data_IF_054370452417
#
_entry.id   IF_054370452417
#
_cell.length_a   1.000
_cell.length_b   1.000
_cell.length_c   1.000
_cell.angle_alpha   90.00
_cell.angle_beta   90.00
_cell.angle_gamma   90.00
#
_symmetry.space_group_name_H-M   'P 1'
#
loop_
_entity.id
_entity.type
_entity.pdbx_description
1 polymer ?
#
# COMPACT_ATOMS: atom_id res chain seq x y z
N UNK A 1 3.00 -10.49 -19.66
CA UNK A 1 4.15 -9.75 -19.18
C UNK A 1 4.12 -8.47 -18.83
N UNK A 2 3.73 -7.74 -17.95
CA UNK A 2 3.33 -5.82 -18.27
C UNK A 2 4.81 -5.13 -17.36
N UNK A 3 5.97 -6.08 -17.68
CA UNK A 3 7.26 -5.11 -16.88
C UNK A 3 8.50 -5.43 -17.92
N UNK A 4 8.88 -4.36 -18.22
CA UNK A 4 10.00 -4.49 -18.95
C UNK A 4 11.45 -3.82 -18.56
N UNK A 5 12.54 -4.13 -19.16
CA UNK A 5 13.97 -3.66 -18.80
C UNK A 5 14.02 -2.70 -19.78
N UNK A 6 14.86 -1.54 -19.05
CA UNK A 6 15.58 -0.48 -19.76
C UNK A 6 16.69 -0.92 -20.45
N UNK A 7 17.19 -0.69 -21.40
CA UNK A 7 18.54 -1.11 -22.38
C UNK A 7 19.85 -0.77 -21.02
N UNK A 8 19.74 0.86 -21.04
CA UNK A 8 20.67 0.75 -20.16
C UNK A 8 20.56 0.38 -18.69
N UNK A 9 19.82 -0.12 -18.01
CA UNK A 9 19.77 -0.97 -16.89
C UNK A 9 20.44 -2.50 -17.01
N UNK A 10 20.90 -2.86 -18.52
CA UNK A 10 21.07 -4.13 -18.86
C UNK A 10 22.58 -4.10 -18.16
N UNK A 11 23.14 -2.48 -18.45
CA UNK A 11 24.52 -2.74 -18.00
C UNK A 11 24.63 -2.95 -16.74
N UNK A 12 23.76 -2.35 -15.38
CA UNK A 12 24.19 -2.55 -14.60
C UNK A 12 23.66 -4.05 -14.01
N UNK A 13 23.23 -4.58 -14.27
CA UNK A 13 23.08 -6.41 -14.23
C UNK A 13 24.53 -6.98 -13.25
N UNK A 14 25.59 -6.67 -13.86
CA UNK A 14 27.04 -7.06 -13.22
C UNK A 14 27.01 -6.44 -11.53
N UNK A 15 26.26 -5.49 -11.42
CA UNK A 15 26.36 -4.84 -9.89
C UNK A 15 25.52 -5.63 -9.09
N UNK A 16 24.36 -6.21 -9.44
CA UNK A 16 23.27 -6.82 -9.13
C UNK A 16 23.79 -8.05 -8.49
N UNK A 17 24.12 -9.07 -9.92
CA UNK A 17 24.96 -10.69 -9.48
C UNK A 17 25.48 -9.94 -8.60
N UNK A 18 26.64 -8.85 -8.62
CA UNK A 18 27.46 -9.10 -7.58
C UNK A 18 27.46 -9.38 -6.07
N UNK A 19 25.95 -8.72 -5.62
CA UNK A 19 25.25 -8.89 -4.22
C UNK A 19 25.46 -10.31 -3.74
N UNK A 20 24.98 -10.97 -5.00
CA UNK A 20 24.92 -12.64 -4.16
C UNK A 20 26.19 -13.43 -4.46
N UNK A 21 27.31 -12.60 -4.25
CA UNK A 21 28.56 -12.93 -4.19
C UNK A 21 29.65 -12.95 -3.00
N UNK A 22 29.24 -11.42 -3.19
CA UNK A 22 29.89 -10.44 -2.14
C UNK A 22 28.75 -9.62 -1.17
N UNK A 23 28.18 -10.23 -0.65
CA UNK A 23 27.36 -9.21 0.57
C UNK A 23 28.56 -8.17 1.65
N UNK A 24 28.42 -7.16 1.99
CA UNK A 24 29.19 -6.25 3.23
C UNK A 24 29.06 -6.94 4.66
N UNK A 25 27.77 -7.77 4.53
CA UNK A 25 27.64 -8.25 6.29
C UNK A 25 27.68 -9.90 6.05
N UNK A 26 28.34 -10.13 5.32
CA UNK A 26 28.47 -11.73 4.71
C UNK A 26 26.92 -12.88 5.11
N UNK A 27 25.96 -12.28 4.48
CA UNK A 27 24.58 -12.79 4.73
C UNK A 27 24.14 -12.45 3.17
N UNK A 28 24.46 -13.55 2.11
CA UNK A 28 24.51 -13.00 0.73
C UNK A 28 22.78 -13.58 0.21
N UNK A 29 21.90 -12.30 -0.32
CA UNK A 29 20.74 -12.70 -0.26
C UNK A 29 20.01 -13.64 -0.92
N UNK A 30 18.78 -14.08 -0.55
CA UNK A 30 18.21 -15.15 -1.51
C UNK A 30 17.16 -14.57 -2.23
N UNK A 31 16.74 -13.38 -2.14
CA UNK A 31 16.06 -12.76 -2.99
C UNK A 31 16.40 -11.17 -2.40
N UNK A 32 16.95 -10.64 -3.78
CA UNK A 32 17.37 -9.22 -4.26
C UNK A 32 16.11 -7.90 -5.19
N UNK A 33 15.50 -7.59 -4.26
CA UNK A 33 14.44 -6.93 -4.71
C UNK A 33 14.91 -5.42 -5.31
N UNK A 34 14.69 -5.27 -6.68
CA UNK A 34 14.40 -3.93 -7.66
C UNK A 34 13.68 -2.93 -7.24
N UNK A 35 14.15 -1.69 -7.69
CA UNK A 35 13.01 -0.52 -8.39
C UNK A 35 11.94 -0.78 -9.42
N UNK A 36 10.70 -0.63 -8.93
CA UNK A 36 9.98 -0.66 -9.82
C UNK A 36 9.66 1.30 -10.50
N UNK A 37 9.75 1.16 -11.69
CA UNK A 37 9.29 2.46 -12.65
C UNK A 37 8.06 2.32 -13.04
N UNK A 38 6.87 3.14 -12.92
CA UNK A 38 5.65 3.27 -13.33
C UNK A 38 5.48 4.14 -14.28
N UNK A 39 5.37 3.99 -15.53
CA UNK A 39 5.65 4.80 -16.40
C UNK A 39 3.98 5.40 -17.25
N UNK A 40 2.93 5.03 -16.36
CA UNK A 40 1.82 4.87 -16.83
C UNK A 40 0.65 6.22 -16.15
N UNK A 41 1.89 6.86 -14.85
CA UNK A 41 0.85 7.94 -14.87
C UNK A 41 0.42 9.50 -15.37
N UNK A 42 1.24 9.19 -16.21
CA UNK A 42 0.73 10.55 -16.98
C UNK A 42 -0.39 10.49 -17.67
N UNK A 43 -1.26 9.35 -17.77
CA UNK A 43 -2.09 8.72 -18.65
C UNK A 43 -3.44 9.67 -18.10
N UNK A 44 -3.92 9.60 -16.79
CA UNK A 44 -5.07 10.55 -16.08
C UNK A 44 -4.79 10.80 -14.96
N UNK A 45 -5.41 11.76 -14.26
CA UNK A 45 -5.39 12.26 -12.99
C UNK A 45 -5.21 11.22 -12.36
N UNK A 46 -6.35 10.01 -12.23
CA UNK A 46 -6.22 8.83 -11.69
C UNK A 46 -5.56 8.00 -11.54
N UNK A 47 -4.78 7.82 -12.88
CA UNK A 47 -3.32 7.37 -13.52
C UNK A 47 -2.03 7.96 -12.68
N UNK A 48 -2.19 9.06 -11.74
CA UNK A 48 -0.89 9.70 -11.42
C UNK A 48 -1.50 10.08 -9.73
N UNK A 49 -2.21 9.59 -9.39
CA UNK A 49 -2.63 8.82 -7.76
C UNK A 49 -2.35 7.51 -7.55
N UNK A 50 -2.69 6.95 -8.37
CA UNK A 50 -2.40 5.42 -8.38
C UNK A 50 -0.74 4.95 -8.46
N UNK A 51 0.14 6.15 -9.07
CA UNK A 51 1.06 6.22 -9.77
C UNK A 51 2.25 6.51 -8.55
N UNK A 52 1.35 7.46 -8.13
CA UNK A 52 2.39 8.39 -6.67
C UNK A 52 1.94 7.58 -5.42
N UNK A 53 0.85 6.37 -4.92
CA UNK A 53 0.78 5.21 -4.14
C UNK A 53 1.62 4.23 -4.35
N UNK A 54 1.58 3.89 -5.66
CA UNK A 54 2.57 2.71 -5.97
C UNK A 54 4.05 3.25 -6.48
N UNK A 55 4.48 4.10 -6.55
CA UNK A 55 5.98 5.06 -6.37
C UNK A 55 6.46 4.81 -4.98
N UNK A 56 5.69 5.73 -3.69
CA UNK A 56 5.84 5.04 -2.30
C UNK A 56 6.08 4.09 -1.90
N UNK A 57 5.08 3.03 -2.23
CA UNK A 57 5.23 1.11 -2.38
C UNK A 57 6.41 0.94 -2.64
N UNK A 58 7.41 1.58 -4.12
CA UNK A 58 7.91 0.48 -4.74
C UNK A 58 9.18 1.12 -3.86
N UNK A 59 9.22 2.50 -3.37
CA UNK A 59 10.81 2.92 -2.99
C UNK A 59 10.68 3.21 -1.55
N UNK A 60 10.49 4.01 -1.05
CA UNK A 60 10.42 4.15 0.50
C UNK A 60 9.78 3.45 1.61
N UNK A 61 9.02 2.49 0.72
CA UNK A 61 8.26 1.79 1.63
C UNK A 61 9.30 0.47 1.49
N UNK A 62 9.42 -0.16 0.57
CA UNK A 62 10.77 -0.95 0.15
C UNK A 62 11.73 -0.91 1.01
N UNK A 63 12.22 0.35 0.73
CA UNK A 63 13.49 0.79 1.93
C UNK A 63 13.16 0.55 3.60
N UNK A 64 12.41 0.85 3.88
CA UNK A 64 12.20 0.81 5.53
C UNK A 64 11.51 -1.18 5.98
N UNK A 65 10.87 -1.04 4.95
CA UNK A 65 10.71 -3.00 4.92
C UNK A 65 12.03 -3.49 4.99
N UNK A 66 12.68 -3.48 4.09
CA UNK A 66 14.27 -4.32 4.02
C UNK A 66 15.01 -3.51 5.25
N UNK A 67 15.62 -2.84 5.69
CA UNK A 67 16.05 -2.13 6.59
C UNK A 67 15.58 -1.01 6.95
N UNK A 68 15.03 -0.47 8.50
CA UNK A 68 15.58 -1.79 9.81
C UNK A 68 14.73 -2.35 9.85
N UNK A 69 13.87 -2.26 9.48
CA UNK A 69 12.41 -3.21 9.67
C UNK A 69 12.53 -4.56 9.33
N UNK A 70 13.45 -5.34 8.52
CA UNK A 70 13.64 -6.78 7.66
C UNK A 70 12.47 -7.71 8.03
N UNK A 71 11.50 -6.99 7.52
CA UNK A 71 9.96 -7.63 6.80
C UNK A 71 9.51 -7.53 5.42
N UNK A 72 10.73 -7.05 4.80
CA UNK A 72 10.35 -7.23 3.57
C UNK A 72 10.05 -8.27 2.98
N UNK A 73 8.80 -8.31 2.20
CA UNK A 73 8.80 -9.92 1.50
C UNK A 73 8.74 -9.64 -0.30
N UNK A 74 8.48 -10.76 -0.92
CA UNK A 74 8.80 -10.42 -2.54
C UNK A 74 7.21 -10.01 -2.87
N UNK A 75 6.40 -9.08 -3.37
CA UNK A 75 5.22 -8.47 -3.31
C UNK A 75 4.89 -8.38 -4.94
N UNK A 76 5.99 -9.27 -5.93
CA UNK A 76 5.21 -9.14 -7.37
C UNK A 76 6.21 -8.37 -8.03
N UNK A 77 7.23 -7.67 -7.27
CA UNK A 77 7.99 -6.77 -7.96
C UNK A 77 9.30 -7.32 -8.73
N UNK A 78 9.90 -6.67 -9.61
CA UNK A 78 11.30 -7.19 -10.20
C UNK A 78 12.36 -7.66 -9.46
N UNK A 79 11.62 -8.66 -8.32
CA UNK A 79 12.70 -9.62 -7.24
C UNK A 79 13.76 -10.58 -7.75
N UNK A 80 15.04 -10.19 -7.70
CA UNK A 80 15.69 -11.69 -8.35
C UNK A 80 15.80 -12.89 -7.29
N UNK A 81 15.85 -14.09 -7.66
CA UNK A 81 15.77 -15.05 -6.68
C UNK A 81 16.90 -15.93 -6.48
N UNK A 82 17.55 -16.27 -6.20
CA UNK A 82 18.90 -17.40 -5.42
C UNK A 82 17.84 -18.32 -5.82
N UNK A 83 17.72 -19.12 -7.68
CA UNK A 83 17.65 -20.93 -7.39
C UNK A 83 18.21 -21.43 -6.63
N UNK A 84 19.04 -21.58 -6.45
CA UNK A 84 20.01 -22.59 -5.79
C UNK A 84 19.22 -22.96 -4.30
N UNK A 85 19.09 -22.02 -3.42
CA UNK A 85 18.73 -21.71 -2.17
C UNK A 85 17.20 -22.31 -2.29
N UNK A 86 16.05 -21.46 -3.38
CA UNK A 86 15.35 -22.13 -3.28
C UNK A 86 14.78 -23.45 -3.68
N UNK A 87 15.58 -23.65 -4.84
CA UNK A 87 15.53 -25.37 -4.92
C UNK A 87 15.57 -26.42 -4.14
N UNK A 88 16.86 -26.09 -3.40
CA UNK A 88 17.19 -26.91 -2.53
C UNK A 88 16.59 -27.09 -0.86
N UNK A 89 15.68 -26.20 -0.96
CA UNK A 89 14.86 -26.08 0.17
C UNK A 89 13.53 -26.32 0.07
N UNK A 90 12.53 -26.95 -1.49
CA UNK A 90 11.19 -27.35 -1.35
C UNK A 90 11.03 -26.38 -2.07
N UNK A 91 11.33 -25.48 -2.91
CA UNK A 91 10.43 -24.60 -4.15
C UNK A 91 10.69 -23.18 -3.39
N UNK A 92 10.15 -22.06 -4.45
CA UNK A 92 10.56 -20.85 -4.35
C UNK A 92 8.53 -20.37 -3.07
N UNK A 93 7.43 -20.97 -3.96
CA UNK A 93 6.24 -20.62 -3.08
C UNK A 93 5.02 -22.23 -3.58
N UNK A 94 4.06 -21.75 -2.62
CA UNK A 94 3.14 -22.45 -3.00
C UNK A 94 2.22 -22.55 -4.42
N UNK A 95 1.65 -24.14 -4.53
CA UNK A 95 2.03 -24.64 -6.00
C UNK A 95 0.88 -24.68 -6.16
N UNK A 96 -0.17 -23.59 -5.94
CA UNK A 96 -1.66 -23.42 -6.57
C UNK A 96 -1.91 -21.89 -6.97
N UNK A 97 -2.13 -21.42 -7.99
CA UNK A 97 -2.69 -20.45 -8.88
C UNK A 97 -4.30 -19.93 -8.31
N UNK A 98 -5.21 -20.62 -8.05
CA UNK A 98 -6.01 -20.53 -7.67
C UNK A 98 -6.16 -20.75 -6.08
N UNK A 99 -5.81 -21.40 -5.88
CA UNK A 99 -6.01 -21.18 -4.08
C UNK A 99 -5.00 -20.18 -3.32
N UNK A 100 -3.76 -20.41 -4.06
CA UNK A 100 -2.66 -19.01 -3.21
C UNK A 100 -2.54 -18.12 -4.16
N UNK A 101 -3.49 -17.42 -4.34
CA UNK A 101 -3.41 -16.01 -5.33
C UNK A 101 -2.39 -15.08 -4.74
N UNK A 102 -2.01 -15.25 -3.92
CA UNK A 102 -0.58 -14.39 -2.85
C UNK A 102 0.69 -15.52 -3.09
N UNK A 103 0.98 -15.48 -4.16
CA UNK A 103 2.66 -16.67 -4.41
C UNK A 103 3.40 -15.93 -3.86
N UNK A 104 3.38 -14.51 -4.32
CA UNK A 104 4.73 -13.32 -3.95
C UNK A 104 5.01 -13.44 -2.58
N UNK A 105 3.88 -13.24 -2.38
CA UNK A 105 4.21 -12.84 -0.87
C UNK A 105 4.89 -14.15 0.13
N UNK A 106 4.28 -15.33 -0.13
CA UNK A 106 4.53 -16.57 0.57
C UNK A 106 5.95 -17.32 -0.21
N UNK A 107 6.50 -16.70 -1.12
CA UNK A 107 7.95 -16.87 -1.41
C UNK A 107 8.88 -16.37 -0.69
N UNK A 108 8.67 -14.61 -0.16
CA UNK A 108 9.34 -13.76 0.87
C UNK A 108 9.01 -14.62 2.41
N UNK A 109 8.15 -15.49 2.65
CA UNK A 109 7.65 -16.40 3.59
C UNK A 109 8.72 -17.23 3.62
N UNK A 110 8.65 -18.09 2.60
CA UNK A 110 9.33 -19.21 2.66
C UNK A 110 10.65 -18.64 2.69
N UNK A 111 11.29 -17.71 2.58
CA UNK A 111 12.72 -17.29 1.95
C UNK A 111 12.97 -17.40 3.76
N UNK A 112 12.19 -16.22 4.59
CA UNK A 112 12.87 -15.72 6.04
C UNK A 112 12.63 -16.78 6.57
N UNK A 113 11.45 -17.56 6.43
CA UNK A 113 11.03 -19.02 7.53
C UNK A 113 12.42 -20.13 7.38
N UNK A 114 13.33 -20.14 6.19
CA UNK A 114 14.52 -20.75 5.75
C UNK A 114 15.76 -20.23 6.12
N UNK A 115 15.68 -19.16 6.63
CA UNK A 115 16.50 -18.27 7.27
C UNK A 115 17.37 -17.83 6.09
N UNK A 116 16.78 -17.55 4.82
CA UNK A 116 16.97 -16.51 3.92
C UNK A 116 17.35 -14.98 4.12
N UNK A 117 18.03 -14.12 3.52
CA UNK A 117 17.83 -12.62 3.63
C UNK A 117 17.21 -12.31 2.20
N UNK A 118 16.40 -11.14 2.71
CA UNK A 118 15.98 -10.80 1.82
C UNK A 118 16.28 -8.95 1.25
N UNK A 119 17.02 -8.43 0.77
CA UNK A 119 17.23 -7.16 0.57
C UNK A 119 16.80 -6.32 -0.61
N UNK A 120 16.74 -5.02 -0.75
CA UNK A 120 16.10 -3.82 -1.95
C UNK A 120 17.14 -3.36 -1.79
N UNK A 121 17.41 -3.15 -3.26
CA UNK A 121 18.40 -1.97 -4.12
C UNK A 121 18.26 -0.91 -5.42
N UNK A 122 18.26 0.06 -5.21
CA UNK A 122 17.55 1.41 -6.39
C UNK A 122 18.63 1.30 -7.15
N UNK A 123 20.32 1.03 -7.56
CA UNK A 123 20.46 1.43 -8.20
C UNK A 123 20.27 1.04 -9.54
N UNK A 124 19.14 -0.07 -9.92
CA UNK A 124 18.56 -0.28 -11.19
C UNK A 124 17.62 -0.49 -10.90
N UNK A 125 15.93 0.13 -12.22
CA UNK A 125 14.81 -0.10 -12.44
C UNK A 125 14.36 -0.62 -13.20
N UNK A 126 12.85 -1.47 -13.08
CA UNK A 126 12.57 -2.12 -14.33
C UNK A 126 11.05 -1.40 -14.71
N UNK A 127 10.60 -1.15 -15.34
CA UNK A 127 9.73 -0.27 -15.90
C UNK A 127 8.14 -1.39 -16.34
N UNK A 128 7.33 -0.49 -15.41
CA UNK A 128 6.19 -1.46 -14.90
C UNK A 128 4.85 -0.57 -15.36
N UNK A 129 3.73 -1.35 -16.90
CA UNK A 129 2.68 -0.62 -16.73
C UNK A 129 1.71 -1.17 -16.22
N UNK A 130 1.06 -0.09 -15.71
CA UNK A 130 0.09 0.10 -15.01
C UNK A 130 -1.38 -0.02 -15.62
N UNK A 131 -2.47 -0.76 -15.23
CA UNK A 131 -3.96 -0.67 -16.06
C UNK A 131 -4.22 0.50 -14.94
N UNK A 132 -4.77 1.81 -15.64
CA UNK A 132 -5.40 2.89 -15.09
C UNK A 132 -7.00 3.39 -15.38
N UNK A 133 -7.82 2.18 -15.65
CA UNK A 133 -8.72 2.31 -15.47
C UNK A 133 -9.49 1.80 -14.18
N UNK A 134 -10.57 2.42 -13.37
CA UNK A 134 -11.53 1.95 -12.36
C UNK A 134 -11.81 0.36 -12.10
N UNK A 135 -12.07 -0.69 -13.44
CA UNK A 135 -12.67 -1.70 -13.14
C UNK A 135 -11.17 -2.42 -12.85
N UNK A 136 -10.36 -1.73 -13.33
CA UNK A 136 -9.04 -2.64 -13.31
C UNK A 136 -8.21 -2.85 -12.41
N UNK A 137 -8.06 -1.35 -11.70
CA UNK A 137 -7.67 -0.82 -10.31
C UNK A 137 -8.60 -1.13 -8.96
N UNK A 138 -9.93 -1.75 -9.63
CA UNK A 138 -10.76 -2.27 -8.18
C UNK A 138 -10.28 -3.91 -8.29
N UNK A 139 -9.89 -4.48 -9.57
CA UNK A 139 -9.94 -6.37 -9.51
C UNK A 139 -8.44 -5.98 -8.89
N UNK A 140 -7.17 -5.16 -8.76
CA UNK A 140 -6.90 -5.23 -8.15
C UNK A 140 -6.22 -5.18 -6.60
N UNK A 141 -7.13 -4.05 -6.55
CA UNK A 141 -7.48 -4.03 -4.68
C UNK A 141 -8.40 -5.76 -4.69
N UNK A 142 -8.64 -5.86 -5.15
CA UNK A 142 -9.86 -6.83 -4.69
C UNK A 142 -8.85 -8.55 -4.10
N UNK A 143 -7.89 -8.23 -5.60
CA UNK A 143 -7.04 -9.35 -5.73
C UNK A 143 -5.73 -9.25 -4.40
N UNK A 144 -5.09 -8.27 -3.84
CA UNK A 144 -4.34 -8.19 -3.07
C UNK A 144 -5.34 -8.17 -1.83
N UNK A 145 -6.91 -7.96 -1.53
CA UNK A 145 -7.64 -8.31 -0.22
C UNK A 145 -7.57 -9.81 0.00
N UNK A 146 -8.34 -10.51 -1.28
CA UNK A 146 -8.28 -11.58 -1.23
C UNK A 146 -6.69 -12.22 -0.69
N UNK A 147 -5.73 -11.72 -1.43
CA UNK A 147 -4.58 -12.39 -0.83
C UNK A 147 -4.35 -12.22 0.52
N UNK A 148 -4.26 -11.20 1.46
CA UNK A 148 -4.40 -11.25 2.54
C UNK A 148 -5.02 -11.87 3.43
N UNK A 149 -6.55 -12.06 3.21
CA UNK A 149 -7.06 -13.16 3.78
C UNK A 149 -6.21 -14.35 3.80
N UNK A 150 -5.76 -14.56 2.69
CA UNK A 150 -5.26 -16.08 3.23
C UNK A 150 -4.10 -16.18 3.37
N UNK A 151 -2.97 -15.04 3.66
CA UNK A 151 -1.92 -15.00 4.37
C UNK A 151 -2.67 -14.99 6.45
N UNK A 152 -3.57 -14.34 6.44
CA UNK A 152 -4.22 -14.39 7.50
C UNK A 152 -4.51 -15.70 7.84
N UNK A 153 -4.96 -16.58 7.43
CA UNK A 153 -5.41 -17.80 7.48
C UNK A 153 -3.97 -19.20 7.89
N UNK A 154 -2.80 -18.48 6.94
CA UNK A 154 -1.69 -19.54 6.61
C UNK A 154 -0.96 -20.49 7.98
N UNK A 155 -0.62 -20.81 7.84
CA UNK A 155 0.98 -21.63 8.92
C UNK A 155 1.72 -20.81 9.26
N UNK A 156 1.86 -19.99 7.82
CA UNK A 156 3.67 -19.35 8.02
C UNK A 156 3.51 -18.28 8.42
N UNK A 157 2.31 -17.59 8.93
CA UNK A 157 2.03 -16.41 9.50
C UNK A 157 2.44 -16.74 11.00
N UNK A 158 1.78 -17.59 11.30
CA UNK A 158 2.25 -18.12 12.60
C UNK A 158 3.80 -18.58 12.75
N UNK A 159 4.21 -19.35 12.11
CA UNK A 159 5.43 -19.88 12.56
C UNK A 159 6.58 -18.36 12.34
N UNK A 160 6.03 -17.45 11.43
CA UNK A 160 6.94 -15.92 11.30
C UNK A 160 6.50 -15.15 12.52
N UNK A 161 5.31 -15.47 13.28
CA UNK A 161 5.29 -14.69 14.29
C UNK A 161 6.06 -15.42 15.92
N UNK A 162 6.25 -16.48 16.00
CA UNK A 162 7.17 -17.23 16.57
C UNK A 162 8.92 -17.19 16.41
N UNK A 163 8.87 -16.34 15.20
CA UNK A 163 10.54 -16.29 15.37
C UNK A 163 10.85 -14.75 14.99
N UNK A 164 9.89 -13.41 15.13
CA UNK A 164 9.91 -12.51 14.75
C UNK A 164 10.47 -11.97 16.45
N UNK A 165 10.90 -10.93 16.86
CA UNK A 165 10.50 -10.04 17.79
C UNK A 165 9.50 -9.22 17.98
N UNK A 166 9.15 -8.83 18.93
CA UNK A 166 7.97 -8.12 18.93
C UNK A 166 7.90 -6.66 17.92
N UNK A 167 9.19 -6.06 17.72
CA UNK A 167 8.72 -4.31 16.85
C UNK A 167 8.81 -5.73 15.27
N UNK A 168 9.72 -6.56 14.77
CA UNK A 168 9.31 -7.02 13.30
C UNK A 168 8.14 -7.39 13.19
N UNK A 169 7.47 -8.38 14.56
CA UNK A 169 5.77 -9.20 14.36
C UNK A 169 5.16 -8.00 14.03
N UNK A 170 5.32 -6.17 15.29
CA UNK A 170 4.43 -4.98 15.17
C UNK A 170 4.44 -4.86 13.70
N UNK A 171 5.82 -4.53 13.13
CA UNK A 171 6.14 -4.01 11.59
C UNK A 171 5.45 -4.74 10.60
N UNK A 172 5.52 -6.60 10.44
CA UNK A 172 4.83 -7.23 9.98
C UNK A 172 3.48 -7.10 10.02
N UNK A 173 2.63 -7.04 11.39
CA UNK A 173 1.11 -7.06 11.59
C UNK A 173 0.85 -5.72 10.31
N UNK A 174 1.15 -4.67 10.88
CA UNK A 174 0.81 -2.99 10.29
C UNK A 174 1.03 -3.44 8.31
N UNK A 175 2.01 -3.81 8.32
CA UNK A 175 2.80 -3.90 6.39
C UNK A 175 1.78 -4.89 5.79
N UNK A 176 0.93 -6.22 6.91
CA UNK A 176 0.26 -6.83 5.90
C UNK A 176 -1.07 -7.23 6.10
N UNK A 177 -1.25 -8.30 7.63
CA UNK A 177 -2.44 -8.38 7.67
C UNK A 177 -3.24 -7.57 8.23
N UNK A 178 -2.61 -7.14 9.14
CA UNK A 178 -3.70 -5.61 10.23
C UNK A 178 -3.88 -4.52 9.21
N UNK A 179 -3.08 -3.87 7.99
CA UNK A 179 -3.43 -2.78 7.22
C UNK A 179 -4.44 -3.43 6.76
N UNK A 180 -5.04 -4.34 6.32
CA UNK A 180 -6.26 -4.65 5.58
C UNK A 180 -7.52 -4.83 6.74
N UNK A 181 -6.83 -5.38 7.91
CA UNK A 181 -7.72 -5.72 9.00
C UNK A 181 -8.49 -4.85 9.65
N UNK A 182 -7.53 -3.66 9.96
CA UNK A 182 -7.63 -1.95 10.43
C UNK A 182 -8.89 -1.38 9.27
N UNK A 183 -8.31 -1.75 7.94
CA UNK A 183 -9.07 -0.70 7.01
C UNK A 183 -10.82 -1.35 6.75
N UNK A 184 -10.75 -2.92 7.00
CA UNK A 184 -12.14 -3.19 7.14
C UNK A 184 -13.06 -2.91 8.59
N UNK A 185 -12.40 -2.89 9.80
CA UNK A 185 -13.19 -1.80 10.68
C UNK A 185 -13.16 -0.38 10.56
N UNK A 186 -12.27 0.32 10.09
CA UNK A 186 -12.72 1.65 9.77
C UNK A 186 -13.93 1.86 8.44
N UNK A 187 -13.79 0.77 7.24
CA UNK A 187 -15.22 1.10 6.41
C UNK A 187 -16.87 0.60 7.38
N UNK A 188 -16.29 -0.67 8.30
CA UNK A 188 -17.48 -0.81 9.27
C UNK A 188 -17.79 -0.22 9.73
N UNK A 189 -16.88 0.79 10.27
CA UNK A 189 -17.42 2.00 11.74
C UNK A 189 -18.04 2.94 10.59
N UNK A 190 -17.41 3.34 8.96
CA UNK A 190 -18.09 3.95 8.54
C UNK A 190 -19.44 4.06 8.08
N UNK A 191 -19.88 3.05 8.01
CA UNK A 191 -21.55 2.42 7.67
C UNK A 191 -21.94 2.49 8.75
N UNK A 192 -21.37 2.06 9.66
CA UNK A 192 -22.67 2.24 10.71
C UNK A 192 -22.68 3.83 11.56
N UNK A 193 -21.76 4.71 11.29
CA UNK A 193 -22.11 6.02 11.71
C UNK A 193 -22.92 6.34 10.26
N UNK A 194 -22.82 6.31 9.33
CA UNK A 194 -23.51 6.82 8.24
C UNK A 194 -25.23 6.49 8.07
N UNK A 195 -24.95 4.98 8.43
CA UNK A 195 -26.62 4.40 8.94
C UNK A 195 -27.51 4.82 10.07
N UNK A 196 -26.06 5.37 10.59
CA UNK A 196 -26.72 5.70 12.45
C UNK A 196 -27.23 7.30 12.13
N UNK A 197 -26.39 8.28 11.31
CA UNK A 197 -27.21 9.75 11.01
C UNK A 197 -28.20 9.43 10.24
N UNK A 198 -28.39 8.80 8.94
CA UNK A 198 -29.73 8.33 8.44
C UNK A 198 -31.26 7.81 9.17
N UNK A 199 -31.02 6.89 10.59
CA UNK A 199 -31.58 6.61 11.33
C UNK A 199 -32.07 7.84 12.24
N UNK A 200 -31.33 8.36 12.61
CA UNK A 200 -31.15 9.62 13.57
C UNK A 200 -31.91 10.90 12.62
N UNK A 201 -31.78 11.26 11.51
CA UNK A 201 -32.74 11.79 10.72
C UNK A 201 -34.48 11.83 10.82
N UNK A 202 -33.77 9.93 10.14
CA UNK A 202 -35.21 9.71 10.07
C UNK A 202 -36.14 9.56 11.30
N UNK A 203 -35.73 9.18 11.88
CA UNK A 203 -36.51 8.53 13.49
C UNK A 203 -36.89 9.95 14.06
N UNK A 204 -36.54 11.36 13.83
CA UNK A 204 -36.48 12.96 14.04
C UNK A 204 -35.68 12.90 15.70
N UNK A 205 -35.48 11.86 16.32
CA UNK A 205 -34.71 11.96 17.28
C UNK A 205 -33.19 12.78 17.34
N UNK A 206 -32.60 13.34 16.34
CA UNK A 206 -31.68 14.79 15.90
C UNK A 206 -32.38 15.48 15.91
N UNK A 207 -33.24 15.45 15.97
CA UNK A 207 -34.05 17.41 16.11
C UNK A 207 -34.70 17.54 17.51
N UNK A 208 -34.77 16.21 18.22
CA UNK A 208 -35.01 16.31 19.62
C UNK A 208 -33.90 16.63 20.18
N UNK A 209 -32.71 16.28 20.09
CA UNK A 209 -31.44 16.08 20.09
C UNK A 209 -30.69 17.11 20.09
N UNK A 210 -31.36 18.10 19.00
CA UNK A 210 -30.62 19.64 18.73
C UNK A 210 -31.38 20.42 19.49
N UNK A 211 -32.37 20.31 19.65
CA UNK A 211 -32.97 21.36 20.50
C UNK A 211 -32.63 21.24 21.98
N UNK A 212 -32.63 20.54 22.52
CA UNK A 212 -31.73 19.60 23.76
C UNK A 212 -30.14 20.40 23.88
N UNK A 213 -29.69 20.14 22.68
CA UNK A 213 -28.38 21.11 22.84
C UNK A 213 -27.85 22.23 22.60
N UNK A 214 -28.68 22.92 22.23
CA UNK A 214 -28.94 24.65 21.95
C UNK A 214 -29.02 24.86 23.03
N UNK A 215 -30.03 23.99 24.01
CA UNK A 215 -30.46 24.52 25.70
C UNK A 215 -29.16 24.02 26.67
N UNK A 216 -27.98 23.63 26.34
CA UNK A 216 -26.91 23.31 26.75
C UNK A 216 -26.00 23.74 26.08
N UNK A 217 -25.49 24.77 25.64
CA UNK A 217 -24.67 25.25 24.81
C UNK A 217 -23.31 24.18 24.05
N UNK A 218 -23.40 23.41 23.49
CA UNK A 218 -22.43 22.31 23.78
C UNK A 218 -21.50 22.81 22.23
N UNK A 219 -20.80 23.88 22.30
CA UNK A 219 -20.13 24.01 20.84
C UNK A 219 -18.69 22.74 20.65
N UNK A 220 -18.61 22.21 21.75
CA UNK A 220 -17.91 20.91 22.04
C UNK A 220 -17.71 20.14 20.91
N UNK A 221 -19.15 19.76 20.57
CA UNK A 221 -19.29 18.23 19.83
C UNK A 221 -18.86 18.82 18.19
N UNK A 222 -19.57 20.36 18.11
CA UNK A 222 -19.14 20.48 16.68
C UNK A 222 -17.62 20.46 16.15
N UNK A 223 -16.96 21.10 17.08
CA UNK A 223 -15.44 21.20 17.17
C UNK A 223 -14.79 19.78 17.31
N UNK A 224 -15.07 18.94 18.26
CA UNK A 224 -13.98 17.34 17.79
C UNK A 224 -14.68 16.94 16.70
N UNK A 225 -15.93 16.71 15.81
CA UNK A 225 -16.44 16.15 14.90
C UNK A 225 -15.72 17.10 13.69
N UNK A 226 -15.24 17.87 13.54
CA UNK A 226 -14.70 18.79 12.68
C UNK A 226 -13.08 18.54 12.65
N UNK A 227 -12.64 18.56 13.95
CA UNK A 227 -11.30 18.46 14.22
C UNK A 227 -10.58 16.75 13.60
N UNK A 228 -11.35 15.90 13.96
CA UNK A 228 -11.28 14.82 13.69
C UNK A 228 -10.88 14.27 12.48
N UNK A 229 -12.10 14.53 11.25
CA UNK A 229 -12.29 14.97 10.04
C UNK A 229 -10.79 15.53 9.66
N UNK A 230 -10.17 16.58 9.54
CA UNK A 230 -9.35 17.38 9.06
C UNK A 230 -7.73 16.68 9.62
N UNK A 231 -7.43 16.28 10.78
CA UNK A 231 -6.89 15.39 10.92
C UNK A 231 -6.45 14.29 10.74
N UNK A 232 -7.00 13.52 10.08
CA UNK A 232 -7.31 11.76 10.15
C UNK A 232 -7.55 11.79 8.51
N UNK A 233 -8.14 12.45 7.56
CA UNK A 233 -8.04 12.04 6.12
C UNK A 233 -7.17 12.99 5.25
N UNK A 234 -6.29 13.96 5.61
CA UNK A 234 -5.78 14.79 4.87
C UNK A 234 -4.16 14.61 5.07
N UNK A 235 -3.64 14.51 6.37
CA UNK A 235 -2.29 15.18 7.06
C UNK A 235 -1.44 13.94 6.92
N UNK A 236 -2.05 13.09 7.63
CA UNK A 236 -1.28 11.52 7.92
C UNK A 236 -1.32 10.62 6.96
N UNK A 237 -2.18 10.78 6.60
CA UNK A 237 -1.56 9.12 4.55
C UNK A 237 -1.08 10.20 3.44
N UNK A 238 -1.71 11.42 3.38
CA UNK A 238 -0.06 12.30 2.57
C UNK A 238 0.89 11.98 2.59
N UNK A 239 1.44 12.24 4.09
CA UNK A 239 2.96 12.47 4.17
C UNK A 239 4.07 11.78 4.19
N UNK A 240 3.74 10.57 4.14
CA UNK A 240 4.54 9.24 3.48
C UNK A 240 5.19 10.17 1.80
N UNK A 241 3.95 10.04 1.11
CA UNK A 241 4.27 10.39 -0.50
C UNK A 241 4.70 12.18 -0.64
N UNK A 242 4.18 12.93 0.35
CA UNK A 242 5.20 14.39 0.59
C UNK A 242 6.71 14.14 0.24
N UNK A 243 7.23 12.95 1.39
CA UNK A 243 8.44 12.77 1.86
C UNK A 243 8.98 12.29 0.79
N UNK A 244 8.32 11.22 0.06
CA UNK A 244 9.04 10.67 -1.05
C UNK A 244 9.06 11.40 -2.28
N UNK A 245 7.55 12.12 -2.67
CA UNK A 245 8.98 12.84 -3.77
C UNK A 245 9.55 14.08 -3.27
N UNK A 246 9.53 14.70 -2.07
CA UNK A 246 10.75 15.46 -1.84
C UNK A 246 12.24 14.72 -1.73
N UNK A 247 12.26 13.74 -1.35
CA UNK A 247 13.72 12.84 -1.50
C UNK A 247 14.04 12.66 -3.38
N UNK A 248 12.70 12.16 -3.91
CA UNK A 248 12.88 11.73 -5.27
C UNK A 248 13.29 12.76 -6.40
N UNK A 249 12.20 14.22 -5.89
CA UNK A 249 12.41 15.14 -6.90
C UNK A 249 12.58 16.57 -6.36
N UNK A 250 13.01 16.57 -5.02
CA UNK A 250 13.55 17.58 -4.20
C UNK A 250 11.71 18.60 -3.67
N UNK A 251 12.46 19.09 -3.20
CA UNK A 251 11.45 19.56 -1.53
C UNK A 251 10.37 20.76 -2.90
N UNK A 252 10.67 21.43 -3.87
CA UNK A 252 10.16 22.30 -4.57
C UNK A 252 8.85 21.31 -5.53
N UNK A 253 9.61 20.53 -6.28
CA UNK A 253 8.50 19.74 -7.12
C UNK A 253 8.20 19.28 -5.75
N UNK A 254 8.45 18.34 -5.31
CA UNK A 254 7.24 17.78 -4.17
C UNK A 254 5.75 18.71 -3.95
N UNK A 255 6.55 19.96 -2.80
CA UNK A 255 5.71 21.15 -3.14
C UNK A 255 4.83 21.39 -3.91
N UNK A 256 4.75 21.69 -5.28
CA UNK A 256 4.06 21.71 -6.22
C UNK A 256 3.29 20.57 -6.58
N UNK A 257 3.83 19.26 -6.84
CA UNK A 257 3.24 18.12 -7.01
C UNK A 257 1.82 17.74 -5.81
N UNK A 258 2.24 17.96 -4.41
CA UNK A 258 1.43 18.35 -3.14
C UNK A 258 0.09 19.02 -3.90
N UNK A 259 0.58 20.28 -4.25
CA UNK A 259 -0.67 21.28 -4.26
C UNK A 259 -1.57 20.97 -5.68
N UNK A 260 -0.58 20.76 -6.73
CA UNK A 260 -1.65 20.40 -7.82
C UNK A 260 -2.43 19.41 -7.51
N UNK A 261 -2.07 17.85 -6.67
CA UNK A 261 -2.50 17.11 -6.43
C UNK A 261 -3.90 17.72 -5.25
N UNK A 262 -3.93 18.21 -4.48
CA UNK A 262 -5.25 18.95 -3.58
C UNK A 262 -6.24 19.26 -4.54
N UNK A 263 -5.78 20.51 -5.55
CA UNK A 263 -6.14 20.98 -6.47
C UNK A 263 -7.16 20.35 -7.85
N UNK A 264 -6.78 18.99 -8.16
CA UNK A 264 -7.29 18.00 -8.75
C UNK A 264 -8.38 16.88 -8.18
N UNK A 265 -7.77 16.69 -6.85
CA UNK A 265 -8.63 16.03 -5.83
C UNK A 265 -10.47 17.10 -5.39
N UNK A 266 -9.88 18.42 -5.39
CA UNK A 266 -10.76 19.31 -5.10
C UNK A 266 -11.73 19.35 -6.25
N UNK A 267 -10.85 19.46 -7.40
CA UNK A 267 -12.16 19.52 -8.64
C UNK A 267 -12.81 18.03 -9.05
N UNK A 268 -12.06 16.83 -8.50
CA UNK A 268 -13.15 15.24 -8.65
C UNK A 268 -14.22 15.51 -7.68
N UNK A 269 -14.44 15.95 -6.47
CA UNK A 269 -14.97 16.02 -5.53
C UNK A 269 -16.04 16.73 -6.17
N UNK A 270 -15.77 18.33 -6.82
CA UNK A 270 -16.94 19.14 -7.09
C UNK A 270 -17.64 18.76 -8.59
N UNK A 271 -17.23 17.83 -9.52
CA UNK A 271 -17.21 17.16 -10.67
C UNK A 271 -18.41 16.36 -9.90
N UNK A 272 -18.27 15.22 -8.97
CA UNK A 272 -18.83 14.17 -8.82
C UNK A 272 -20.34 14.62 -7.73
N UNK A 273 -20.17 16.04 -7.12
CA UNK A 273 -20.95 16.52 -6.93
C UNK A 273 -22.26 17.38 -7.59
N UNK A 274 -21.64 17.81 -8.53
CA UNK A 274 -22.25 18.16 -9.82
C UNK A 274 -22.75 17.39 -11.01
N UNK A 275 -22.17 16.27 -11.19
CA UNK A 275 -22.46 15.24 -11.61
C UNK A 275 -23.51 14.60 -10.98
N UNK A 276 -23.33 14.48 -9.94
CA UNK A 276 -24.60 13.57 -8.99
C UNK A 276 -25.95 14.18 -9.09
N UNK A 277 -26.26 15.46 -9.51
CA UNK A 277 -27.57 15.71 -9.47
C UNK A 277 -28.02 15.57 -10.82
N UNK A 278 -27.81 15.17 -11.97
CA UNK A 278 -28.42 14.56 -13.00
C UNK A 278 -28.58 13.06 -13.01
N UNK A 279 -29.55 12.53 -12.66
CA UNK A 279 -30.39 11.23 -12.36
C UNK A 279 -31.59 10.73 -11.37
N UNK A 280 -32.15 11.82 -11.34
CA UNK A 280 -33.71 11.50 -10.77
C UNK A 280 -34.30 12.30 -11.72
N UNK A 281 -34.82 11.55 -12.82
CA UNK A 281 -35.87 12.15 -13.91
C UNK A 281 -35.63 10.84 -14.42
N UNK A 282 -36.81 9.78 -14.48
CA UNK A 282 -36.66 8.55 -14.55
C UNK A 282 -38.24 7.67 -14.48
#
# INVERSE_FOLDING_TARGET
>A
MNQDNYLEEAYKMRNVLQEFVRHPRDQTPTILGLREHIFTGSVSSLAGFMSYQETSFVTIGQRFLADPLRVRFHYGHPDIFDRMFHLTRGGISKASKTINLSEDVFAGYNSILRRGHITYNEYIQVGKGRDVGLNQISKFEAKVANGNSEQTLSRDIYRLARRFDFFRMLSCYFTTVGFYFNSLISVVGVYVFLYGQLYLVLSGLQSALLIKAHHQNMKSLETALASQSFLQLGLLTGLPMVMELGLEKGFRAALSDFILMQLQLVLLGTRLLTTGQIGIDG
#
